data_IF_516237501518
#
_entry.id   IF_516237501518
#
_cell.length_a   1.000
_cell.length_b   1.000
_cell.length_c   1.000
_cell.angle_alpha   90.00
_cell.angle_beta   90.00
_cell.angle_gamma   90.00
#
_symmetry.space_group_name_H-M   'P 1'
#
loop_
_entity.id
_entity.type
_entity.pdbx_description
1 polymer ?
#
# COMPACT_ATOMS: atom_id res chain seq x y z
N UNK A 1 7.79 -7.52 33.03
CA UNK A 1 7.69 -7.16 32.57
C UNK A 1 7.66 -7.44 31.75
N UNK A 2 7.99 -7.22 31.33
CA UNK A 2 7.75 -7.55 30.64
C UNK A 2 7.06 -7.23 30.12
N UNK A 3 7.72 -7.27 29.75
CA UNK A 3 7.80 -6.84 29.23
C UNK A 3 7.04 -6.80 28.27
N UNK A 4 7.70 -6.86 28.07
CA UNK A 4 7.07 -6.76 27.46
C UNK A 4 6.34 -6.45 26.54
N UNK A 5 6.86 -6.16 26.86
CA UNK A 5 6.52 -6.06 25.94
C UNK A 5 6.07 -5.56 25.28
N UNK A 6 6.31 -5.52 25.36
CA UNK A 6 6.55 -5.41 25.06
C UNK A 6 6.23 -5.79 23.76
N UNK A 7 6.03 -6.04 23.57
CA UNK A 7 5.63 -5.99 23.10
C UNK A 7 5.58 -6.46 21.64
N UNK A 8 5.95 -5.51 20.80
CA UNK A 8 5.76 -5.38 19.89
C UNK A 8 4.45 -5.52 19.24
N UNK A 9 4.35 -5.34 19.70
CA UNK A 9 3.40 -5.24 19.25
C UNK A 9 3.11 -4.51 18.29
N UNK A 10 3.09 -4.35 18.56
CA UNK A 10 3.06 -4.26 18.28
C UNK A 10 2.69 -3.66 17.15
N UNK A 11 2.90 -4.38 17.14
CA UNK A 11 2.82 -3.75 16.65
C UNK A 11 1.97 -3.22 15.27
N UNK A 12 2.77 -3.64 16.00
CA UNK A 12 1.39 -2.47 15.01
C UNK A 12 2.26 -1.50 14.09
N UNK A 13 1.79 -1.29 12.75
CA UNK A 13 2.20 -0.28 12.32
C UNK A 13 1.96 1.34 12.46
N UNK A 14 2.21 2.33 11.67
CA UNK A 14 2.17 3.64 11.90
C UNK A 14 1.46 3.89 10.70
N UNK A 15 0.12 3.85 10.25
CA UNK A 15 -0.46 4.49 9.25
C UNK A 15 -0.14 6.23 8.79
N UNK A 16 -0.06 5.43 7.10
CA UNK A 16 0.77 6.69 6.84
C UNK A 16 -0.17 7.41 5.92
N UNK A 17 -1.49 6.96 5.76
CA UNK A 17 -2.42 7.61 5.05
C UNK A 17 -3.75 6.70 4.74
N UNK A 18 -4.60 7.28 4.06
CA UNK A 18 -6.16 6.55 3.84
C UNK A 18 -6.34 7.30 2.44
N UNK A 19 -6.98 6.40 1.52
CA UNK A 19 -7.37 6.66 0.37
C UNK A 19 -8.38 6.38 -0.26
N UNK A 20 -9.54 7.01 -0.69
CA UNK A 20 -10.93 6.84 -1.03
C UNK A 20 -10.84 6.24 -2.74
N UNK A 21 -11.44 4.81 -2.98
CA UNK A 21 -11.55 4.02 -3.81
C UNK A 21 -12.62 4.89 -4.76
N UNK A 22 -12.49 5.15 -6.22
CA UNK A 22 -13.85 5.36 -7.11
C UNK A 22 -13.74 4.55 -7.88
N UNK A 23 -14.83 4.23 -8.54
CA UNK A 23 -15.65 3.54 -9.61
C UNK A 23 -13.95 3.51 -10.77
N UNK A 24 -13.62 4.55 -10.93
CA UNK A 24 -12.42 4.24 -11.91
C UNK A 24 -11.21 3.41 -11.55
N UNK A 25 -10.90 4.13 -10.15
CA UNK A 25 -9.80 3.09 -9.68
C UNK A 25 -10.07 1.55 -9.83
N UNK A 26 -11.62 1.39 -9.16
CA UNK A 26 -11.83 -0.30 -9.48
C UNK A 26 -11.99 -0.96 -11.42
N UNK A 27 -12.26 0.25 -12.35
CA UNK A 27 -12.50 -0.25 -13.08
C UNK A 27 -10.87 -0.99 -13.77
N UNK A 28 -9.89 0.17 -13.25
CA UNK A 28 -8.42 0.51 -13.78
C UNK A 28 -7.88 -0.55 -12.69
N UNK A 29 -7.73 -0.47 -11.64
CA UNK A 29 -6.95 -1.39 -10.63
C UNK A 29 -6.05 -0.75 -10.29
N UNK A 30 -6.01 0.70 -9.54
CA UNK A 30 -5.49 1.88 -9.27
C UNK A 30 -6.04 2.00 -7.96
N UNK A 31 -4.86 2.20 -7.10
CA UNK A 31 -5.31 2.64 -5.68
C UNK A 31 -4.06 3.89 -5.66
N UNK A 32 -4.44 5.06 -5.86
CA UNK A 32 -3.58 6.64 -5.41
C UNK A 32 -3.31 6.69 -4.58
N UNK A 33 -1.87 7.07 -4.17
CA UNK A 33 -1.21 7.28 -3.10
C UNK A 33 -0.45 8.63 -2.81
N UNK A 34 -1.31 9.52 -3.98
CA UNK A 34 -0.95 11.34 -3.62
C UNK A 34 -0.56 11.81 -2.25
N UNK A 35 -2.04 11.71 -1.90
CA UNK A 35 -1.77 12.57 -0.43
C UNK A 35 -1.16 12.37 0.52
N UNK A 36 -0.31 11.45 0.46
CA UNK A 36 1.14 10.48 1.52
C UNK A 36 2.22 10.03 0.69
N UNK A 37 2.01 10.59 -0.74
CA UNK A 37 3.10 9.74 -1.27
C UNK A 37 4.39 10.20 -0.75
N UNK A 38 5.10 11.44 0.03
CA UNK A 38 5.68 11.75 0.57
C UNK A 38 6.51 10.78 1.90
N UNK A 39 5.40 9.99 2.26
CA UNK A 39 5.94 9.52 3.59
C UNK A 39 6.51 8.12 2.90
N UNK A 40 6.62 7.37 1.78
CA UNK A 40 7.63 6.18 1.19
C UNK A 40 8.92 7.06 1.12
N UNK A 41 9.83 6.07 1.28
CA UNK A 41 11.19 6.03 1.23
C UNK A 41 11.90 6.26 -0.37
N UNK A 42 12.52 7.57 -0.58
CA UNK A 42 13.08 8.02 -1.92
C UNK A 42 13.57 7.13 -2.70
N UNK A 43 14.33 6.40 -1.89
CA UNK A 43 14.94 4.76 -2.85
C UNK A 43 14.01 3.86 -3.21
N UNK A 44 12.98 4.35 -3.01
CA UNK A 44 12.11 3.10 -3.35
C UNK A 44 11.07 3.84 -4.82
N UNK A 45 11.03 5.14 -4.48
CA UNK A 45 10.04 5.82 -6.02
C UNK A 45 11.06 5.98 -7.20
N UNK A 46 10.90 5.71 -7.95
CA UNK A 46 11.28 5.33 -9.64
C UNK A 46 10.64 6.59 -10.05
N UNK A 47 10.87 6.22 -11.82
CA UNK A 47 10.24 6.97 -12.85
C UNK A 47 9.13 6.26 -13.11
N UNK A 48 8.31 6.73 -14.72
CA UNK A 48 6.94 6.77 -14.54
C UNK A 48 7.19 5.19 -15.87
N UNK A 49 8.16 4.81 -16.56
CA UNK A 49 8.60 3.61 -17.18
C UNK A 49 9.37 2.54 -16.65
N UNK A 50 9.19 1.35 -16.63
CA UNK A 50 9.92 0.29 -16.28
C UNK A 50 11.64 0.25 -16.24
N UNK A 51 12.33 0.70 -17.22
CA UNK A 51 13.80 1.12 -17.17
C UNK A 51 13.73 2.53 -15.88
N UNK A 52 12.92 3.14 -15.54
CA UNK A 52 13.19 4.04 -14.48
C UNK A 52 12.63 3.76 -12.92
N UNK A 53 12.74 2.00 -12.64
CA UNK A 53 12.47 1.17 -12.17
C UNK A 53 13.52 1.98 -10.75
N UNK A 54 12.94 2.02 -9.34
CA UNK A 54 13.48 2.27 -8.02
C UNK A 54 14.71 1.49 -7.83
N UNK A 55 15.92 1.84 -7.93
CA UNK A 55 17.06 1.19 -6.57
C UNK A 55 16.43 -0.01 -5.30
N UNK A 56 15.63 0.37 -4.94
CA UNK A 56 14.98 -0.30 -4.19
C UNK A 56 13.11 -1.00 -4.11
N UNK A 57 12.90 -1.83 -3.85
CA UNK A 57 11.40 -2.48 -3.85
C UNK A 57 10.94 -2.39 -2.37
N UNK A 58 9.37 -2.21 -1.84
CA UNK A 58 9.28 -2.47 -0.60
C UNK A 58 8.27 -3.65 -0.78
N UNK A 59 7.67 -4.06 0.40
CA UNK A 59 6.77 -5.35 0.50
C UNK A 59 5.47 -4.63 0.66
N UNK A 60 4.54 -5.40 0.06
CA UNK A 60 3.28 -5.36 -0.06
C UNK A 60 2.01 -6.40 0.54
N UNK A 61 1.89 -6.16 1.60
CA UNK A 61 0.72 -7.15 2.40
C UNK A 61 -0.22 -6.65 2.35
N UNK A 62 -1.02 -7.28 1.39
CA UNK A 62 -2.46 -6.63 0.95
C UNK A 62 -3.69 -8.02 1.29
N UNK A 63 -3.24 -8.86 2.18
CA UNK A 63 -3.90 -9.89 2.06
C UNK A 63 -4.01 -10.94 2.03
N UNK A 64 -3.26 -10.71 0.50
CA UNK A 64 -3.23 -11.82 -0.06
C UNK A 64 -2.37 -13.12 0.69
N UNK A 65 -2.01 -14.89 0.41
CA UNK A 65 -1.35 -15.54 -0.16
C UNK A 65 0.36 -15.05 0.58
N UNK A 66 0.44 -13.98 -0.74
CA UNK A 66 2.35 -14.15 -0.16
C UNK A 66 2.41 -12.33 -0.61
N UNK A 67 3.14 -11.11 -0.07
CA UNK A 67 3.06 -10.04 -0.25
C UNK A 67 3.85 -9.62 -1.86
N UNK A 68 3.79 -8.47 -1.99
CA UNK A 68 3.98 -8.17 -3.31
C UNK A 68 5.25 -7.65 -3.50
N UNK A 69 6.24 -7.49 -3.95
CA UNK A 69 7.68 -6.51 -4.02
C UNK A 69 7.08 -5.76 -5.02
N UNK A 70 7.19 -4.34 -5.05
CA UNK A 70 6.93 -3.63 -5.77
C UNK A 70 7.93 -2.17 -5.31
N UNK A 71 8.28 -1.00 -6.93
CA UNK A 71 8.46 0.08 -6.00
C UNK A 71 7.25 1.06 -6.95
N UNK A 72 7.73 2.57 -6.14
CA UNK A 72 6.65 3.26 -6.75
C UNK A 72 6.75 3.99 -7.89
N UNK A 73 5.98 4.35 -8.56
CA UNK A 73 5.86 5.23 -9.98
C UNK A 73 5.91 6.45 -9.59
N UNK A 74 6.74 7.32 -9.85
CA UNK A 74 7.08 8.85 -8.78
C UNK A 74 6.01 9.68 -9.46
N UNK A 75 5.60 9.73 -10.90
CA UNK A 75 4.64 10.36 -12.10
C UNK A 75 3.34 10.28 -11.25
N UNK A 76 3.48 9.02 -11.35
CA UNK A 76 1.57 8.48 -11.51
C UNK A 76 1.15 8.06 -9.97
N UNK A 77 2.03 8.42 -9.04
CA UNK A 77 2.00 7.94 -7.31
C UNK A 77 1.21 7.15 -7.18
N UNK A 78 1.42 5.87 -7.49
CA UNK A 78 1.01 4.61 -7.34
C UNK A 78 1.84 3.36 -7.44
N UNK A 79 1.39 2.37 -6.80
CA UNK A 79 2.47 0.85 -6.86
C UNK A 79 2.34 1.09 -8.23
N UNK A 80 3.65 0.48 -8.81
CA UNK A 80 4.27 -0.14 -9.83
C UNK A 80 3.55 -1.27 -10.51
N UNK A 81 3.81 -2.27 -9.58
CA UNK A 81 2.99 -3.40 -9.60
C UNK A 81 1.64 -3.52 -9.40
N UNK A 82 0.58 -3.25 -9.88
CA UNK A 82 -0.84 -3.53 -10.14
C UNK A 82 -1.75 -4.66 -10.28
N UNK A 83 -0.98 -5.52 -10.64
CA UNK A 83 -2.14 -6.93 -11.06
C UNK A 83 -2.76 -7.65 -9.72
N UNK A 84 -2.42 -6.89 -8.69
CA UNK A 84 -2.84 -8.05 -7.61
C UNK A 84 -3.94 -6.82 -7.05
N UNK A 85 -4.01 -5.72 -7.48
CA UNK A 85 -4.66 -5.17 -7.20
C UNK A 85 -6.83 -5.58 -7.20
N UNK A 86 -6.61 -5.85 -8.33
CA UNK A 86 -7.80 -6.64 -9.03
C UNK A 86 -8.10 -7.34 -7.66
N UNK A 87 -7.32 -8.50 -7.24
CA UNK A 87 -7.79 -9.38 -6.44
C UNK A 87 -7.58 -9.17 -5.15
N UNK A 88 -7.22 -8.22 -4.89
CA UNK A 88 -7.47 -7.02 -3.92
C UNK A 88 -8.81 -6.39 -3.46
N UNK A 89 -9.29 -5.92 -4.55
CA UNK A 89 -10.76 -5.00 -4.62
C UNK A 89 -11.48 -6.51 -4.30
N UNK A 90 -11.67 -7.59 -4.99
CA UNK A 90 -12.58 -8.69 -5.22
C UNK A 90 -12.62 -9.21 -3.70
N UNK A 91 -10.92 -9.52 -3.38
CA UNK A 91 -10.83 -10.70 -2.19
C UNK A 91 -11.36 -9.71 -0.34
N UNK A 92 -11.69 -8.48 -0.75
CA UNK A 92 -12.15 -7.58 0.23
C UNK A 92 -13.42 -6.54 0.05
N UNK A 93 -14.04 -7.10 -0.91
CA UNK A 93 -15.22 -6.72 -1.17
C UNK A 93 -15.15 -5.27 -1.26
N UNK A 94 -14.31 -4.29 -2.05
CA UNK A 94 -13.72 -2.68 -2.13
C UNK A 94 -15.07 -2.45 -2.97
N UNK A 95 -15.50 -1.59 -2.67
CA UNK A 95 -16.62 -0.70 -3.86
C UNK A 95 -16.39 0.91 -3.66
N UNK A 96 -16.62 1.39 -4.99
CA UNK A 96 -16.42 2.64 -4.66
C UNK A 96 -17.00 3.84 -3.84
N UNK A 97 -16.50 4.51 -3.11
CA UNK A 97 -16.90 5.20 -2.05
C UNK A 97 -15.95 4.73 -0.70
N UNK A 98 -15.71 3.39 -0.59
CA UNK A 98 -14.84 2.91 0.32
C UNK A 98 -13.48 3.22 0.55
N UNK A 99 -12.87 3.55 1.51
CA UNK A 99 -11.16 3.72 2.12
C UNK A 99 -10.59 2.74 2.57
N UNK A 100 -9.14 2.96 1.51
CA UNK A 100 -8.18 2.00 1.52
C UNK A 100 -6.87 3.01 2.53
N UNK A 101 -6.59 1.87 3.39
CA UNK A 101 -5.90 2.24 4.59
C UNK A 101 -4.17 2.10 4.16
N UNK A 102 -3.37 3.06 4.28
CA UNK A 102 -1.81 2.43 4.54
C UNK A 102 -1.05 2.59 5.56
N UNK A 103 -0.31 1.01 5.94
CA UNK A 103 0.52 1.01 7.14
C UNK A 103 1.97 1.09 6.77
N UNK A 104 2.77 1.47 7.40
CA UNK A 104 4.11 1.23 7.51
C UNK A 104 3.90 0.00 8.81
N UNK A 105 4.24 -0.98 7.93
CA UNK A 105 4.76 -2.48 9.61
C UNK A 105 6.21 -2.63 9.67
N UNK A 106 7.03 -2.11 9.11
CA UNK A 106 8.29 -1.68 9.31
C UNK A 106 9.31 -1.12 8.09
N UNK A 107 10.66 -1.21 7.91
CA UNK A 107 10.96 -0.42 7.44
C UNK A 107 11.15 -1.15 5.94
N UNK A 108 10.20 -0.54 4.74
CA UNK A 108 10.10 -0.96 3.75
C UNK A 108 9.40 -2.19 3.53
N UNK A 109 8.05 -1.89 4.58
CA UNK A 109 6.94 -2.95 4.79
C UNK A 109 5.75 -2.21 4.74
N UNK A 110 5.09 -2.77 4.17
CA UNK A 110 4.08 -1.84 4.45
C UNK A 110 2.59 -3.21 4.47
N UNK A 111 1.74 -2.84 4.53
CA UNK A 111 0.03 -3.38 4.35
C UNK A 111 -1.31 -2.12 4.22
N UNK A 112 -2.09 -2.88 3.24
CA UNK A 112 -2.54 -2.29 2.36
C UNK A 112 -3.81 -2.94 2.60
N UNK A 113 -5.11 -2.02 3.26
CA UNK A 113 -6.02 -2.62 3.63
C UNK A 113 -7.73 -1.96 3.71
N UNK A 114 -8.71 -2.28 3.34
CA UNK A 114 -9.86 -1.31 3.69
C UNK A 114 -10.40 -1.23 5.20
N UNK A 115 -10.55 -0.20 5.03
CA UNK A 115 -10.58 0.98 6.71
C UNK A 115 -12.25 0.22 6.83
N UNK A 116 -11.79 -0.57 8.17
CA UNK A 116 -12.81 -1.17 8.29
C UNK A 116 -14.37 0.10 8.93
N UNK A 117 -15.64 -0.22 8.73
CA UNK A 117 -16.72 0.80 9.27
C UNK A 117 -17.18 0.30 10.77
N UNK A 118 -17.13 1.31 11.53
CA UNK A 118 -17.79 1.24 12.31
C UNK A 118 -19.33 0.83 12.38
#
# INVERSE_FOLDING_TARGET
MPSPDAIPRQHSGRRIGTTEITQGNIDNNHIYLRSFFEEFPADAIGGSNRASAAQREIAVDWGGDTVVMTDLDGAKKFFRKRGWIREFFDRHGVRAGDMVTVEEIAPYSYRVAPQRRS
#
